data_IF_649224297822
#
_entry.id   IF_649224297822
#
_cell.length_a   1.000
_cell.length_b   1.000
_cell.length_c   1.000
_cell.angle_alpha   90.00
_cell.angle_beta   90.00
_cell.angle_gamma   90.00
#
_symmetry.space_group_name_H-M   'P 1'
#
loop_
_entity.id
_entity.type
_entity.pdbx_description
1 polymer ?
#
# COMPACT_ATOMS: atom_id res chain seq x y z
N UNK A 1 -5.64 12.86 -56.53
CA UNK A 1 -4.36 12.99 -55.45
C UNK A 1 -4.16 13.71 -54.76
N UNK A 2 -5.06 13.22 -53.66
CA UNK A 2 -4.88 12.09 -52.41
C UNK A 2 -4.18 13.11 -51.50
N UNK A 3 -5.17 13.24 -50.50
CA UNK A 3 -4.18 14.10 -49.03
C UNK A 3 -3.56 12.55 -48.20
N UNK A 4 -2.43 13.18 -47.22
CA UNK A 4 -1.75 12.05 -46.31
C UNK A 4 -2.98 11.60 -45.50
N UNK A 5 -2.01 10.44 -44.86
CA UNK A 5 -2.87 9.73 -43.73
C UNK A 5 -1.91 9.59 -42.74
N UNK A 6 -1.26 9.99 -41.87
CA UNK A 6 -0.46 10.36 -40.72
C UNK A 6 -0.78 10.87 -39.23
N UNK A 7 -2.16 10.88 -38.94
CA UNK A 7 -2.73 11.44 -38.06
C UNK A 7 -3.58 10.28 -37.16
N UNK A 8 -4.01 9.44 -37.71
CA UNK A 8 -4.27 8.11 -36.72
C UNK A 8 -3.26 6.83 -36.20
N UNK A 9 -1.94 7.08 -36.37
CA UNK A 9 -1.17 5.70 -35.84
C UNK A 9 -0.64 6.86 -34.36
N UNK A 10 -0.56 7.83 -33.70
CA UNK A 10 -0.30 8.50 -32.92
C UNK A 10 -0.95 8.16 -31.90
N UNK A 11 -2.20 8.30 -32.00
CA UNK A 11 -3.61 8.58 -31.43
C UNK A 11 -3.66 6.95 -30.66
N UNK A 12 -3.79 5.75 -31.21
CA UNK A 12 -3.34 4.65 -30.64
C UNK A 12 -2.50 4.10 -29.62
N UNK A 13 -1.17 4.91 -29.75
CA UNK A 13 -0.49 4.68 -28.55
C UNK A 13 -0.37 4.92 -27.29
N UNK A 14 -1.56 6.43 -26.87
CA UNK A 14 -1.54 6.96 -25.66
C UNK A 14 -2.63 6.22 -24.92
N UNK A 15 -3.32 5.23 -25.93
CA UNK A 15 -4.85 4.38 -24.90
C UNK A 15 -4.15 3.47 -24.79
N UNK A 16 -3.08 2.57 -24.70
CA UNK A 16 -2.32 1.42 -24.47
C UNK A 16 -1.45 2.04 -23.00
N UNK A 17 -0.72 3.31 -23.18
CA UNK A 17 -0.08 3.54 -21.45
C UNK A 17 -1.28 4.29 -20.55
N UNK A 18 -2.00 4.52 -20.78
CA UNK A 18 -3.14 4.64 -19.79
C UNK A 18 -4.15 3.40 -19.06
N UNK A 19 -3.85 2.37 -19.52
CA UNK A 19 -4.43 1.43 -18.82
C UNK A 19 -3.16 0.37 -18.55
N UNK A 20 -2.17 0.97 -18.58
CA UNK A 20 -0.83 0.11 -18.34
C UNK A 20 -0.62 0.77 -16.41
N UNK A 21 -1.67 1.32 -15.99
CA UNK A 21 -1.32 1.78 -14.91
C UNK A 21 -2.43 1.49 -13.86
N UNK A 22 -3.60 0.60 -13.68
CA UNK A 22 -4.36 -0.25 -13.39
C UNK A 22 -4.68 -1.70 -12.91
N UNK A 23 -3.63 -2.42 -13.89
CA UNK A 23 -4.23 -3.82 -13.42
C UNK A 23 -2.93 -4.57 -12.31
N UNK A 24 -2.61 -4.10 -12.17
CA UNK A 24 -0.90 -4.22 -10.79
C UNK A 24 -1.69 -4.28 -9.12
N UNK A 25 -2.13 -5.63 -8.75
CA UNK A 25 -2.50 -6.32 -7.50
C UNK A 25 -2.68 -7.58 -7.45
N UNK A 26 -2.13 -8.33 -7.32
CA UNK A 26 -1.91 -9.54 -5.98
C UNK A 26 -3.03 -10.06 -5.60
N UNK A 27 -3.50 -11.47 -6.22
CA UNK A 27 -3.80 -12.59 -5.42
C UNK A 27 -3.39 -13.62 -5.94
N UNK A 28 -2.42 -14.44 -6.55
CA UNK A 28 -1.90 -15.79 -6.85
C UNK A 28 -0.39 -16.28 -7.10
N UNK A 29 -0.48 -16.46 -5.34
CA UNK A 29 1.01 -16.58 -5.27
C UNK A 29 1.73 -17.90 -4.72
N UNK A 30 0.70 -18.55 -4.86
CA UNK A 30 1.01 -20.18 -5.29
C UNK A 30 1.14 -21.35 -5.91
N UNK A 31 0.01 -20.73 -7.12
CA UNK A 31 0.14 -22.05 -8.37
C UNK A 31 0.89 -21.53 -9.57
N UNK A 32 1.52 -20.27 -9.38
CA UNK A 32 2.33 -19.88 -10.53
C UNK A 32 3.88 -20.24 -10.34
N UNK A 33 4.49 -20.46 -10.02
CA UNK A 33 6.26 -21.58 -10.45
C UNK A 33 6.61 -21.93 -11.74
N UNK A 34 5.64 -22.21 -12.92
CA UNK A 34 5.67 -22.26 -13.88
C UNK A 34 4.56 -21.12 -15.30
N UNK A 35 4.04 -20.51 -14.74
CA UNK A 35 3.63 -19.53 -15.88
C UNK A 35 4.16 -18.46 -16.28
N UNK A 36 5.61 -18.43 -17.01
CA UNK A 36 6.16 -17.41 -17.51
C UNK A 36 5.11 -15.93 -17.99
N UNK A 37 5.99 -14.67 -17.65
CA UNK A 37 4.85 -13.71 -17.77
C UNK A 37 4.05 -13.44 -19.10
N UNK A 38 5.61 -13.76 -20.41
CA UNK A 38 5.05 -13.47 -21.45
C UNK A 38 4.15 -14.44 -22.32
N UNK A 39 3.81 -15.87 -21.27
CA UNK A 39 2.93 -16.49 -22.01
C UNK A 39 1.60 -16.08 -21.70
N UNK A 40 1.74 -15.43 -20.31
CA UNK A 40 0.35 -14.90 -19.35
C UNK A 40 0.38 -14.03 -20.25
N UNK A 41 0.74 -12.68 -20.71
CA UNK A 41 0.60 -11.65 -21.39
C UNK A 41 -0.16 -12.05 -22.94
N UNK A 42 0.40 -13.28 -23.77
CA UNK A 42 0.02 -13.31 -24.58
C UNK A 42 -1.32 -13.87 -24.08
N UNK A 43 -1.86 -14.59 -23.89
CA UNK A 43 -3.17 -15.41 -22.83
C UNK A 43 -4.16 -14.36 -22.83
N UNK A 44 -3.37 -13.31 -22.10
CA UNK A 44 -4.42 -12.52 -22.00
C UNK A 44 -4.33 -11.48 -22.90
N UNK A 45 -3.67 -11.40 -23.96
CA UNK A 45 -4.17 -10.54 -25.28
C UNK A 45 -5.44 -11.16 -26.32
N UNK A 46 -4.80 -12.60 -26.30
CA UNK A 46 -5.50 -13.47 -26.90
C UNK A 46 -7.19 -14.03 -26.55
N UNK A 47 -7.71 -13.72 -24.80
CA UNK A 47 -8.49 -13.30 -24.88
C UNK A 47 -9.46 -11.91 -24.89
N UNK A 48 -8.77 -10.84 -24.83
CA UNK A 48 -9.20 -9.76 -24.94
C UNK A 48 -9.80 -9.56 -26.45
N UNK A 49 -8.78 -10.38 -27.15
CA UNK A 49 -8.99 -10.21 -28.95
C UNK A 49 -10.21 -11.18 -29.02
N UNK A 50 -11.06 -12.09 -28.23
CA UNK A 50 -11.85 -12.58 -28.48
C UNK A 50 -13.30 -12.05 -27.61
N UNK A 51 -13.00 -11.20 -26.63
CA UNK A 51 -13.95 -10.88 -25.63
C UNK A 51 -14.73 -9.43 -26.56
N UNK A 52 -13.07 -8.29 -26.86
CA UNK A 52 -13.95 -7.18 -27.99
C UNK A 52 -13.85 -7.91 -29.47
N UNK A 53 -15.50 -7.82 -29.52
CA UNK A 53 -15.97 -8.28 -31.10
C UNK A 53 -16.18 -7.57 -31.72
N UNK A 54 -16.00 -5.78 -31.68
CA UNK A 54 -16.11 -5.12 -32.76
C UNK A 54 -15.20 -4.51 -32.88
N UNK A 55 -13.81 -4.87 -32.08
CA UNK A 55 -12.20 -4.54 -32.69
C UNK A 55 -12.10 -3.48 -32.21
N UNK A 56 -12.65 -2.69 -31.65
CA UNK A 56 -12.37 -1.04 -31.14
C UNK A 56 -11.38 -0.88 -30.10
N UNK A 57 -10.82 -2.06 -29.59
CA UNK A 57 -9.68 -2.11 -28.63
C UNK A 57 -10.07 -1.82 -27.30
N UNK A 58 -11.35 -1.82 -26.70
CA UNK A 58 -11.96 -1.55 -25.45
C UNK A 58 -12.90 -2.91 -24.96
N UNK A 59 -13.46 -3.34 -23.90
CA UNK A 59 -14.26 -4.43 -23.74
C UNK A 59 -15.51 -3.42 -23.26
N UNK A 60 -16.52 -3.90 -23.23
CA UNK A 60 -18.30 -3.12 -23.34
C UNK A 60 -18.48 -3.88 -22.02
N UNK A 61 -19.64 -3.54 -21.19
CA UNK A 61 -19.84 -4.58 -20.43
C UNK A 61 -20.73 -5.68 -20.85
N UNK A 62 -21.78 -4.99 -22.13
CA UNK A 62 -22.45 -5.73 -22.91
C UNK A 62 -21.47 -7.18 -23.64
N UNK A 63 -20.36 -7.16 -23.72
CA UNK A 63 -19.46 -8.12 -24.86
C UNK A 63 -18.81 -8.94 -23.72
N UNK A 64 -18.81 -8.05 -22.89
CA UNK A 64 -18.31 -9.40 -21.66
C UNK A 64 -19.38 -9.97 -20.70
N UNK A 65 -20.90 -9.97 -20.82
CA UNK A 65 -21.37 -10.75 -20.50
C UNK A 65 -22.04 -11.67 -21.44
N UNK A 66 -21.82 -11.17 -22.83
CA UNK A 66 -21.94 -12.20 -23.95
C UNK A 66 -21.47 -12.80 -24.27
N UNK A 67 -20.14 -12.66 -23.62
CA UNK A 67 -18.77 -14.09 -23.59
C UNK A 67 -18.78 -15.00 -22.64
N UNK A 68 -19.30 -14.34 -21.49
CA UNK A 68 -19.43 -15.50 -20.13
C UNK A 68 -20.70 -16.04 -20.37
N UNK A 69 -21.41 -16.04 -21.15
CA UNK A 69 -23.04 -16.48 -21.17
C UNK A 69 -22.72 -17.67 -21.97
N UNK A 70 -21.92 -17.27 -22.99
CA UNK A 70 -21.35 -18.45 -24.10
C UNK A 70 -20.43 -19.30 -23.67
N UNK A 71 -19.75 -18.96 -22.63
CA UNK A 71 -18.77 -19.84 -22.01
C UNK A 71 -19.24 -20.57 -20.72
N UNK A 72 -19.87 -21.59 -21.15
CA UNK A 72 -20.71 -22.98 -20.02
C UNK A 72 -19.48 -23.46 -19.35
N UNK A 73 -19.86 -22.89 -18.03
CA UNK A 73 -18.66 -23.12 -17.48
C UNK A 73 -19.45 -24.64 -16.95
N UNK A 74 -18.58 -26.07 -16.93
CA UNK A 74 -19.46 -27.66 -16.67
C UNK A 74 -19.36 -27.24 -15.59
N UNK A 75 -20.40 -27.78 -14.67
CA UNK A 75 -21.06 -27.64 -12.94
C UNK A 75 -19.89 -28.58 -12.37
N UNK A 76 -18.92 -27.98 -12.00
CA UNK A 76 -18.31 -28.54 -10.84
C UNK A 76 -18.89 -29.13 -10.08
N UNK A 77 -18.96 -30.69 -9.81
CA UNK A 77 -19.41 -31.81 -8.83
C UNK A 77 -19.73 -31.06 -7.51
N UNK A 78 -20.91 -30.79 -7.41
CA UNK A 78 -21.40 -30.01 -5.96
C UNK A 78 -19.95 -30.64 -4.60
N UNK A 79 -19.37 -29.46 -4.19
CA UNK A 79 -18.93 -30.44 -3.06
C UNK A 79 -20.34 -30.57 -2.23
N UNK A 80 -20.07 -32.32 -2.01
CA UNK A 80 -20.73 -32.80 -1.17
C UNK A 80 -20.55 -32.16 0.37
N UNK A 81 -21.35 -31.30 1.19
CA UNK A 81 -22.00 -31.14 2.49
C UNK A 81 -20.73 -31.72 3.36
N UNK A 82 -19.39 -31.01 3.42
CA UNK A 82 -19.07 -30.78 4.89
C UNK A 82 -19.36 -29.78 5.42
N UNK A 83 -19.78 -30.05 6.88
CA UNK A 83 -20.17 -28.76 7.63
C UNK A 83 -18.88 -27.49 8.13
N UNK A 84 -18.78 -26.93 7.01
CA UNK A 84 -17.71 -25.89 6.82
C UNK A 84 -18.69 -24.75 7.04
N UNK A 85 -18.13 -24.09 8.51
CA UNK A 85 -19.17 -22.79 8.72
C UNK A 85 -18.58 -21.19 8.33
N UNK A 86 -19.76 -21.21 6.99
CA UNK A 86 -20.02 -20.48 6.14
C UNK A 86 -19.77 -19.14 6.63
N UNK A 87 -18.86 -18.38 6.77
CA UNK A 87 -18.38 -16.97 7.38
C UNK A 87 -18.95 -16.20 6.22
N UNK A 88 -20.45 -15.92 6.58
CA UNK A 88 -20.74 -14.75 5.77
C UNK A 88 -20.09 -13.21 5.70
N UNK A 89 -19.91 -12.86 4.47
CA UNK A 89 -19.00 -11.53 4.65
C UNK A 89 -19.09 -10.68 5.36
N UNK A 90 -18.60 -10.64 6.39
CA UNK A 90 -18.24 -9.41 7.37
C UNK A 90 -18.52 -7.81 6.91
N UNK A 91 -19.79 -7.55 7.03
CA UNK A 91 -20.54 -6.09 6.32
C UNK A 91 -18.86 -5.47 6.89
N UNK A 92 -18.41 -4.96 5.81
CA UNK A 92 -17.68 -3.55 5.32
C UNK A 92 -18.26 -2.59 6.63
N UNK A 93 -18.39 -2.42 7.63
CA UNK A 93 -18.36 -1.08 8.43
C UNK A 93 -17.89 -0.21 7.89
N UNK A 94 -18.39 0.98 7.19
CA UNK A 94 -18.01 2.15 6.81
C UNK A 94 -16.89 2.61 8.01
N UNK A 95 -15.82 2.97 7.90
CA UNK A 95 -14.88 3.82 8.99
C UNK A 95 -15.90 4.81 9.27
N UNK A 96 -15.94 4.89 10.64
CA UNK A 96 -16.10 6.24 11.28
C UNK A 96 -15.47 7.66 10.82
N UNK A 97 -16.50 8.17 10.43
CA UNK A 97 -16.16 9.80 10.07
C UNK A 97 -15.07 10.84 11.12
N UNK A 98 -15.13 10.13 11.60
CA UNK A 98 -14.28 10.74 13.11
C UNK A 98 -13.22 10.22 13.12
N UNK A 99 -12.39 9.05 12.91
CA UNK A 99 -11.15 8.30 12.66
C UNK A 99 -10.42 8.64 11.22
N UNK A 100 -11.09 8.87 10.73
CA UNK A 100 -10.81 9.75 9.25
C UNK A 100 -10.03 10.61 9.18
N UNK A 101 -11.25 11.83 10.08
CA UNK A 101 -11.05 13.27 10.21
C UNK A 101 -9.80 13.51 11.19
N UNK A 102 -9.48 12.55 12.19
CA UNK A 102 -8.57 12.70 13.30
C UNK A 102 -7.11 12.20 12.43
N UNK A 103 -7.17 11.42 11.70
CA UNK A 103 -5.84 10.62 11.09
C UNK A 103 -5.78 11.97 9.66
N UNK A 104 -6.41 12.51 9.08
CA UNK A 104 -6.59 13.65 8.25
C UNK A 104 -5.32 14.69 8.39
N UNK A 105 -6.41 14.85 9.58
CA UNK A 105 -5.60 16.38 10.02
C UNK A 105 -4.15 15.87 10.93
N UNK A 106 -4.12 15.15 11.54
CA UNK A 106 -2.68 14.43 12.23
C UNK A 106 -1.87 14.29 10.85
N UNK A 107 -2.07 13.65 9.87
CA UNK A 107 -1.43 13.87 8.06
C UNK A 107 -1.09 14.97 7.64
N UNK A 108 -1.93 15.85 7.90
CA UNK A 108 -1.60 17.23 7.37
C UNK A 108 -0.45 18.20 8.15
N UNK A 109 -0.19 17.92 9.48
CA UNK A 109 0.59 18.57 10.25
C UNK A 109 1.96 18.00 10.36
N UNK A 110 1.87 16.73 10.12
CA UNK A 110 3.58 15.90 9.92
C UNK A 110 3.85 16.00 8.14
N UNK A 111 2.90 16.12 7.77
CA UNK A 111 3.48 16.92 5.86
C UNK A 111 4.02 17.87 6.24
N UNK A 112 3.14 19.04 7.32
CA UNK A 112 3.83 20.66 7.06
C UNK A 112 5.07 20.07 7.65
N UNK A 113 5.45 19.46 8.49
CA UNK A 113 6.86 19.49 9.54
C UNK A 113 7.86 18.87 8.52
N UNK A 114 7.34 18.12 7.82
CA UNK A 114 8.18 16.79 7.25
C UNK A 114 8.71 17.45 5.55
N UNK A 115 8.22 18.51 5.51
CA UNK A 115 8.08 19.02 4.14
C UNK A 115 7.53 17.82 2.71
N UNK A 116 6.49 17.54 3.08
CA UNK A 116 5.54 16.55 2.49
C UNK A 116 5.01 17.67 1.07
N UNK A 117 5.83 17.31 0.02
CA UNK A 117 5.29 17.49 -1.81
C UNK A 117 4.16 16.47 -2.23
N UNK A 118 3.48 16.19 -1.80
CA UNK A 118 2.64 14.90 -2.47
C UNK A 118 3.00 13.53 -2.16
N UNK A 119 3.56 13.22 -1.41
CA UNK A 119 4.66 12.09 -1.07
C UNK A 119 3.90 10.42 -0.94
N UNK A 120 3.71 9.08 -1.11
CA UNK A 120 3.09 8.23 -1.02
C UNK A 120 3.34 7.94 0.59
N UNK A 121 2.14 7.15 0.89
CA UNK A 121 2.42 7.09 2.60
C UNK A 121 1.96 4.85 2.33
N UNK A 122 2.75 4.17 2.60
CA UNK A 122 3.42 2.80 2.77
C UNK A 122 2.07 2.40 4.09
N UNK A 123 0.55 1.61 3.95
CA UNK A 123 -0.31 1.22 4.57
C UNK A 123 0.21 -0.12 4.39
N UNK A 124 0.76 -0.62 5.76
CA UNK A 124 0.51 -2.39 6.15
C UNK A 124 -0.91 -3.04 5.97
N UNK A 125 -1.54 -3.24 5.41
CA UNK A 125 -2.84 -3.75 5.83
C UNK A 125 -2.84 -4.91 6.39
N UNK A 126 -3.73 -5.14 7.13
CA UNK A 126 -4.25 -6.61 7.95
C UNK A 126 -5.93 -6.60 7.18
N UNK A 127 -6.02 -5.60 6.81
CA UNK A 127 -7.43 -6.11 6.65
C UNK A 127 -8.75 -5.43 7.52
N UNK A 128 -7.95 -4.95 8.23
CA UNK A 128 -8.61 -4.43 8.91
C UNK A 128 -9.63 -2.67 8.96
N UNK A 129 -10.73 -2.55 9.41
CA UNK A 129 -11.71 -1.38 9.01
C UNK A 129 -10.55 -0.12 9.05
N UNK A 130 -9.64 -0.13 9.86
CA UNK A 130 -8.83 1.03 10.68
C UNK A 130 -8.03 1.55 9.16
N UNK A 131 -7.71 0.49 8.78
CA UNK A 131 -6.82 0.63 7.47
C UNK A 131 -7.40 1.43 6.14
N UNK A 132 -9.09 0.51 5.83
CA UNK A 132 -9.93 2.03 5.33
C UNK A 132 -10.09 3.08 5.63
N UNK A 133 -9.72 3.59 6.52
CA UNK A 133 -9.75 5.01 7.25
C UNK A 133 -8.57 5.54 6.83
N UNK A 134 -7.56 5.00 7.07
CA UNK A 134 -6.15 5.34 7.21
C UNK A 134 -6.09 5.77 5.60
N UNK A 135 -6.43 4.93 4.45
CA UNK A 135 -6.33 5.14 3.05
C UNK A 135 -7.06 6.01 2.66
N UNK A 136 -8.65 6.40 3.33
CA UNK A 136 -9.58 7.87 3.06
C UNK A 136 -8.42 8.85 3.51
N UNK A 137 -8.05 8.53 5.14
CA UNK A 137 -7.05 9.81 5.33
C UNK A 137 -5.78 10.35 4.48
N UNK A 138 -5.60 8.98 4.13
CA UNK A 138 -4.41 9.54 2.92
C UNK A 138 -5.25 10.49 1.74
N UNK A 139 -6.03 9.98 1.36
CA UNK A 139 -6.67 10.78 -0.21
C UNK A 139 -6.92 12.02 0.47
N UNK A 140 -7.49 12.06 1.57
CA UNK A 140 -8.20 13.23 1.85
C UNK A 140 -7.39 14.62 1.88
N UNK A 141 -5.98 14.15 2.15
CA UNK A 141 -4.77 15.32 2.16
C UNK A 141 -4.44 15.19 0.86
N UNK A 142 -4.47 14.62 -0.46
CA UNK A 142 -4.24 14.56 -1.52
C UNK A 142 -2.73 13.78 -1.58
N UNK A 143 -2.23 12.67 -0.23
CA UNK A 143 -1.69 11.70 -0.85
C UNK A 143 -1.77 10.33 -1.56
N UNK A 144 -0.83 9.69 -1.70
CA UNK A 144 -0.74 8.64 -2.42
C UNK A 144 -0.77 7.27 -1.32
N UNK A 145 -1.74 6.27 -1.37
CA UNK A 145 -2.01 5.26 -0.71
C UNK A 145 -0.99 4.10 -1.04
N UNK A 146 -0.34 3.51 -0.56
CA UNK A 146 0.54 2.01 -1.18
C UNK A 146 0.34 1.03 -0.50
N UNK A 147 -0.44 0.50 -0.87
CA UNK A 147 -0.60 -0.63 0.48
C UNK A 147 0.63 -1.95 0.15
N UNK A 148 0.85 -2.57 1.41
CA UNK A 148 1.94 -3.29 1.57
C UNK A 148 1.14 -4.64 2.36
N UNK A 149 1.64 -6.01 1.85
CA UNK A 149 1.12 -6.93 3.30
C UNK A 149 2.27 -7.36 3.86
N UNK A 150 1.45 -7.23 5.63
CA UNK A 150 2.79 -6.97 6.61
C UNK A 150 3.23 -8.46 6.64
N UNK A 151 2.49 -9.41 5.84
CA UNK A 151 3.40 -11.18 5.85
C UNK A 151 4.31 -11.06 4.85
N UNK A 152 3.90 -10.44 4.02
CA UNK A 152 5.11 -10.97 3.14
C UNK A 152 6.27 -10.64 3.39
N UNK A 153 7.57 -11.17 2.52
CA UNK A 153 8.80 -11.42 2.72
C UNK A 153 9.56 -9.79 2.52
N UNK A 154 10.59 -9.68 4.36
CA UNK A 154 11.06 -8.41 4.00
C UNK A 154 11.37 -7.51 3.11
N UNK A 155 12.08 -8.24 1.55
CA UNK A 155 12.82 -7.95 0.66
C UNK A 155 11.36 -7.39 -0.18
N UNK A 156 10.16 -7.71 -0.15
CA UNK A 156 9.38 -7.56 -0.72
C UNK A 156 8.59 -6.53 -0.33
N UNK A 157 8.46 -6.44 0.89
CA UNK A 157 8.01 -5.09 1.57
C UNK A 157 9.08 -3.96 1.57
N UNK A 158 10.33 -4.09 1.52
CA UNK A 158 11.15 -2.76 0.91
C UNK A 158 11.09 -2.74 -0.77
N UNK A 159 10.82 -3.62 -1.00
CA UNK A 159 11.05 -3.41 -2.81
C UNK A 159 9.41 -3.06 -3.25
N UNK A 160 8.66 -2.99 -2.64
CA UNK A 160 6.55 -2.60 -2.21
C UNK A 160 6.98 -1.06 -1.91
N UNK A 161 7.82 -0.74 -0.62
CA UNK A 161 8.20 0.67 -0.13
C UNK A 161 8.80 1.61 -1.06
N UNK A 162 9.78 1.24 -1.48
CA UNK A 162 10.56 2.42 -2.52
C UNK A 162 9.96 2.41 -3.73
N UNK A 163 9.59 1.26 -4.31
CA UNK A 163 9.05 1.43 -5.69
C UNK A 163 8.02 2.43 -5.37
N UNK A 164 7.03 2.69 -4.68
CA UNK A 164 6.17 3.86 -4.04
C UNK A 164 6.52 4.67 -3.40
N UNK A 165 8.01 5.01 -3.34
CA UNK A 165 8.43 6.64 -2.97
C UNK A 165 8.01 6.94 -1.86
N UNK A 166 7.62 5.68 -0.78
CA UNK A 166 6.84 5.85 0.42
C UNK A 166 8.10 6.81 1.26
N UNK A 167 7.95 8.05 2.20
CA UNK A 167 8.19 8.41 2.70
C UNK A 167 8.04 8.23 4.26
N UNK A 168 6.54 7.77 4.55
CA UNK A 168 6.21 8.05 6.35
C UNK A 168 5.27 5.84 5.90
N UNK A 169 4.74 5.57 7.23
CA UNK A 169 4.64 4.14 6.97
C UNK A 169 3.55 4.27 8.34
N UNK A 170 2.16 3.29 7.84
CA UNK A 170 1.12 3.00 8.67
C UNK A 170 1.05 1.73 9.19
N UNK A 171 1.38 1.06 10.20
CA UNK A 171 1.49 -0.23 10.55
C UNK A 171 0.19 -0.74 11.58
N UNK A 172 -0.12 -2.39 11.62
CA UNK A 172 -0.64 -2.47 12.33
C UNK A 172 -0.97 -2.95 14.05
N UNK A 173 0.30 -2.66 14.17
CA UNK A 173 0.76 -2.95 15.40
C UNK A 173 2.22 -2.94 15.69
N UNK A 174 3.13 -3.11 17.12
CA UNK A 174 4.07 -2.65 17.33
C UNK A 174 5.16 -4.19 16.62
N UNK A 175 4.09 -5.00 16.70
CA UNK A 175 5.49 -6.49 16.23
C UNK A 175 5.15 -6.15 14.81
N UNK A 176 4.98 -5.30 13.52
CA UNK A 176 4.70 -5.12 12.58
C UNK A 176 6.15 -4.19 12.68
N UNK A 177 5.70 -3.44 13.10
CA UNK A 177 6.89 -2.26 13.20
C UNK A 177 8.24 -2.62 13.28
N UNK A 178 8.32 -3.99 14.00
CA UNK A 178 9.81 -4.20 14.60
C UNK A 178 9.76 -5.14 13.33
N UNK A 179 9.42 -6.07 13.28
CA UNK A 179 9.39 -7.13 11.94
C UNK A 179 9.98 -5.86 10.71
N UNK A 180 9.40 -4.85 10.89
CA UNK A 180 9.74 -4.33 9.24
C UNK A 180 11.12 -3.32 9.58
N UNK A 181 11.33 -2.98 10.41
CA UNK A 181 12.38 -2.59 11.07
C UNK A 181 13.69 -2.92 11.40
N UNK A 182 13.58 -5.13 11.48
CA UNK A 182 14.65 -5.67 11.96
C UNK A 182 15.89 -5.70 10.73
N UNK A 183 17.14 -6.10 11.12
CA UNK A 183 18.05 -5.88 10.54
C UNK A 183 18.72 -4.42 10.04
N UNK A 184 17.85 -3.92 8.84
CA UNK A 184 18.47 -3.01 8.01
C UNK A 184 17.10 -2.02 8.09
N UNK A 185 16.40 -2.34 8.56
CA UNK A 185 14.61 -1.77 8.17
C UNK A 185 14.70 -1.56 7.13
N UNK A 186 13.08 -1.22 6.41
CA UNK A 186 12.83 -0.90 5.30
C UNK A 186 13.46 -0.04 4.27
N UNK A 187 14.65 0.54 5.21
CA UNK A 187 15.53 1.67 4.47
C UNK A 187 16.33 0.79 3.34
N UNK A 188 16.43 -0.29 3.41
CA UNK A 188 17.91 -1.09 3.29
C UNK A 188 17.87 -2.40 2.40
N UNK A 189 16.83 -2.45 1.34
CA UNK A 189 17.27 -3.11 0.12
C UNK A 189 18.08 -2.73 -0.95
N UNK A 190 18.29 -1.60 -0.87
CA UNK A 190 19.23 -0.96 -1.66
C UNK A 190 20.44 0.31 -1.04
N UNK A 191 20.26 0.12 0.51
CA UNK A 191 21.55 1.24 0.84
C UNK A 191 22.52 0.72 1.30
N UNK A 192 23.39 0.40 0.21
CA UNK A 192 24.63 0.13 -0.20
C UNK A 192 25.55 1.34 0.13
N UNK A 193 25.33 2.72 0.91
CA UNK A 193 25.57 3.92 0.84
C UNK A 193 25.31 4.86 -0.17
N UNK A 194 24.74 4.22 -1.28
CA UNK A 194 24.15 4.63 -2.48
C UNK A 194 23.06 4.06 -3.27
N UNK A 195 22.45 4.05 -2.38
CA UNK A 195 20.59 3.74 -2.63
C UNK A 195 19.77 4.53 -2.49
N UNK A 196 19.34 5.40 -3.34
CA UNK A 196 18.07 6.40 -3.32
C UNK A 196 16.58 6.40 -2.32
N UNK A 197 16.80 5.25 -1.41
CA UNK A 197 15.72 5.17 -0.48
C UNK A 197 16.16 6.09 1.24
N UNK A 198 14.91 7.16 0.75
CA UNK A 198 14.96 7.69 2.44
C UNK A 198 13.82 6.78 3.38
N UNK A 199 14.79 6.88 4.36
CA UNK A 199 14.14 6.05 5.99
C UNK A 199 12.62 6.71 5.78
N UNK A 200 11.79 5.89 6.36
CA UNK A 200 10.54 6.44 6.89
C UNK A 200 10.71 7.65 7.51
N UNK A 201 9.84 9.11 7.33
CA UNK A 201 10.18 10.53 8.73
C UNK A 201 9.82 9.72 9.65
N UNK A 202 8.55 9.19 10.03
CA UNK A 202 7.84 9.02 10.44
C UNK A 202 7.26 7.34 10.50
N UNK A 203 6.45 6.90 11.51
CA UNK A 203 5.60 5.70 11.56
C UNK A 203 4.46 6.04 12.58
N UNK A 204 2.77 5.98 11.39
CA UNK A 204 1.60 5.67 12.49
C UNK A 204 1.35 4.21 13.46
N UNK A 205 0.99 4.27 14.10
CA UNK A 205 0.60 2.52 14.62
C UNK A 205 -0.74 3.06 14.95
N UNK A 206 -1.06 2.06 13.80
CA UNK A 206 -2.77 2.14 13.66
C UNK A 206 -3.67 0.87 14.83
N UNK A 207 -3.28 -0.01 15.62
CA UNK A 207 -3.58 -0.50 16.64
C UNK A 207 -3.86 0.14 17.63
N UNK A 208 -5.45 -0.55 18.42
CA UNK A 208 -5.30 -0.05 19.73
C UNK A 208 -3.76 -0.54 20.85
N UNK A 209 -3.66 1.11 21.51
CA UNK A 209 -2.65 0.53 22.30
C UNK A 209 -2.48 1.01 23.26
N UNK A 210 -2.17 1.21 24.58
CA UNK A 210 -1.69 1.74 26.04
C UNK A 210 -0.56 2.27 25.98
N UNK A 211 0.53 1.85 25.10
CA UNK A 211 2.02 2.44 24.65
C UNK A 211 1.56 4.02 24.29
N UNK A 212 2.38 4.78 24.62
CA UNK A 212 2.82 5.98 23.81
C UNK A 212 3.76 5.96 22.63
N UNK A 213 3.82 6.50 21.54
CA UNK A 213 4.29 6.95 20.93
C UNK A 213 6.34 6.51 21.15
N UNK A 214 6.55 7.00 22.09
CA UNK A 214 7.61 7.18 22.53
C UNK A 214 7.97 5.94 23.34
N UNK A 215 7.47 5.34 23.92
CA UNK A 215 7.86 3.88 24.01
C UNK A 215 7.43 2.68 23.28
N UNK A 216 6.29 2.64 22.34
CA UNK A 216 6.76 2.13 21.07
C UNK A 216 8.07 2.05 20.40
N UNK A 217 8.35 3.08 19.90
CA UNK A 217 9.71 3.70 19.22
C UNK A 217 10.76 3.40 20.38
N UNK A 218 10.81 3.68 21.37
CA UNK A 218 12.01 2.23 22.16
C UNK A 218 11.61 0.85 22.15
N UNK A 219 10.87 0.32 22.35
CA UNK A 219 10.27 -1.35 21.75
C UNK A 219 10.66 -1.49 20.52
N UNK A 220 10.63 -0.73 19.63
CA UNK A 220 11.13 -1.37 18.16
C UNK A 220 12.72 -0.90 17.95
N UNK A 221 13.27 -0.09 18.76
CA UNK A 221 15.13 0.14 18.38
C UNK A 221 14.60 1.45 17.82
N UNK A 222 14.31 2.37 17.74
CA UNK A 222 13.69 3.90 16.50
C UNK A 222 14.46 4.50 16.97
N UNK A 223 15.01 4.76 18.69
CA UNK A 223 15.29 5.60 18.97
C UNK A 223 16.70 6.56 18.50
N UNK A 224 16.89 5.66 17.08
CA UNK A 224 18.82 5.81 16.76
C UNK A 224 19.59 5.46 18.00
N UNK A 225 19.18 5.65 19.26
CA UNK A 225 20.21 6.05 20.21
C UNK A 225 20.11 4.37 20.86
N UNK A 226 21.21 3.44 21.22
CA UNK A 226 21.70 2.86 22.49
C UNK A 226 22.29 3.13 23.54
N UNK A 227 21.86 2.47 24.74
CA UNK A 227 22.62 3.68 25.81
C UNK A 227 23.40 2.18 26.82
N UNK A 228 24.34 2.63 26.74
CA UNK A 228 25.15 1.39 27.95
C UNK A 228 24.55 1.36 29.69
N UNK A 229 23.77 0.63 29.94
CA UNK A 229 23.40 0.98 31.27
C UNK A 229 24.58 1.05 32.33
N UNK A 230 25.52 0.49 32.20
CA UNK A 230 26.72 0.69 33.09
C UNK A 230 27.08 1.90 33.20
N UNK A 231 27.55 2.33 31.98
CA UNK A 231 28.79 3.54 31.91
C UNK A 231 27.48 4.44 31.72
N UNK A 232 26.52 4.81 30.91
CA UNK A 232 25.74 6.07 31.13
C UNK A 232 26.14 6.19 29.22
N UNK A 233 26.85 5.90 28.64
CA UNK A 233 27.25 6.19 27.44
C UNK A 233 26.03 5.86 26.53
N UNK A 234 25.57 6.87 25.64
CA UNK A 234 25.44 6.60 24.42
C UNK A 234 25.72 6.72 22.88
N UNK A 235 25.28 6.09 22.30
CA UNK A 235 25.59 5.83 20.73
C UNK A 235 24.71 6.14 19.71
N UNK A 236 24.86 6.69 18.62
CA UNK A 236 24.05 6.52 18.00
C UNK A 236 24.37 4.90 16.40
N UNK A 237 22.94 4.64 16.76
CA UNK A 237 23.42 3.38 16.13
C UNK A 237 22.09 3.00 15.02
N UNK A 238 21.27 3.97 15.00
CA UNK A 238 20.16 3.82 13.51
C UNK A 238 19.85 4.95 13.57
N UNK A 239 18.62 5.42 12.68
CA UNK A 239 18.20 6.72 12.61
C UNK A 239 16.51 6.61 13.48
N UNK A 240 16.76 7.80 14.25
CA UNK A 240 16.00 8.45 14.85
C UNK A 240 14.66 8.60 14.49
N UNK A 241 13.60 7.03 13.90
CA UNK A 241 12.36 7.32 13.29
C UNK A 241 11.06 7.78 14.76
N UNK A 242 10.38 8.38 14.58
CA UNK A 242 9.15 9.08 15.35
C UNK A 242 8.20 8.32 15.24
N UNK A 243 7.66 7.44 16.25
CA UNK A 243 6.66 6.62 16.24
C UNK A 243 5.10 7.58 16.70
N UNK A 244 3.91 7.38 16.37
CA UNK A 244 2.87 7.90 16.59
C UNK A 244 1.78 7.17 17.04
N UNK A 245 1.15 6.78 18.03
CA UNK A 245 -0.30 6.68 17.83
C UNK A 245 -1.40 7.25 17.36
N UNK A 246 -2.49 6.80 16.67
CA UNK A 246 -3.72 7.47 16.19
C UNK A 246 -4.28 8.81 17.08
N UNK A 247 -4.27 8.15 18.58
CA UNK A 247 -4.75 9.18 19.44
C UNK A 247 -3.63 10.76 19.39
N UNK A 248 -2.54 10.30 19.56
CA UNK A 248 -1.47 11.30 19.53
C UNK A 248 -1.47 12.10 18.19
N UNK A 249 -1.71 11.99 17.49
CA UNK A 249 -1.74 12.14 15.90
C UNK A 249 -3.14 13.51 15.54
N UNK A 250 -4.27 12.33 16.89
CA UNK A 250 -5.04 13.62 17.00
C UNK A 250 -5.26 14.77 18.32
N UNK A 251 -4.25 14.76 18.82
CA UNK A 251 -4.28 15.47 20.16
C UNK A 251 -3.43 16.37 19.97
N UNK A 252 -2.43 16.24 19.44
CA UNK A 252 -1.83 17.46 18.58
C UNK A 252 -2.32 18.80 18.80
N UNK A 253 -1.78 19.93 19.08
CA UNK A 253 -2.49 21.19 19.02
C UNK A 253 -2.29 21.34 17.49
N UNK A 254 -3.39 22.00 16.99
CA UNK A 254 -3.15 22.87 15.44
C UNK A 254 -2.16 23.63 15.17
N UNK A 255 -2.00 23.45 14.29
CA UNK A 255 -0.40 24.52 13.59
C UNK A 255 -0.80 25.66 13.37
N UNK A 256 -0.42 26.33 14.31
CA UNK A 256 -0.97 28.14 14.26
C UNK A 256 -0.92 28.35 15.31
N UNK A 257 -0.20 27.97 17.08
CA UNK A 257 -0.01 28.66 17.95
C UNK A 257 1.55 28.94 17.87
N UNK A 258 1.82 30.16 17.41
CA UNK A 258 3.56 30.32 18.54
C UNK A 258 3.46 29.91 19.74
N UNK A 259 4.69 29.14 19.93
CA UNK A 259 4.81 28.79 21.41
C UNK A 259 5.38 29.68 22.30
N UNK A 260 4.49 30.43 23.21
CA UNK A 260 4.45 31.68 23.67
C UNK A 260 5.95 31.47 24.68
#
# INVERSE_FOLDING_TARGET
SSPFPLRNALQKQIGVARLHRAMCKSEVGSIRASIDRRTFMAAAGALFTQIDADGDGSVTYEEFDDFFAQVSVPSLPSPASSKSASQKPKSSSIPKKDVVDKLANGLLRLSNQASYDGKSIGLFSDGTDIFAAAELAVKQVGGTAVIIDPKSDIDDIRATYGAGECFAAFVPGVDVLKRTMEGRGIECAHCGYYGDGAPPKFFVVLGKTSKTGAEMQKEADLSGRVCDAKTGACFQVGINVPVYTVDELAAAPPIGSPSR
#
